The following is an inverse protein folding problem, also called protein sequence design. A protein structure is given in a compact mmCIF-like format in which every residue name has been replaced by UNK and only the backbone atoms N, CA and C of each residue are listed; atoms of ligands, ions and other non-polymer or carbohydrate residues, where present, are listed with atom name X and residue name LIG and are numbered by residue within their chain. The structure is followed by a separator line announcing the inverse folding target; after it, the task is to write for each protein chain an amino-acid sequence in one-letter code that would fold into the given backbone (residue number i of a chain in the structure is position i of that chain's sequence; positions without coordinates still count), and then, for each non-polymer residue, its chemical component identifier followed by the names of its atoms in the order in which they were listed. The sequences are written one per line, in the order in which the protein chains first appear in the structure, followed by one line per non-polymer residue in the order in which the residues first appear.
data_IF_029469034472
#
_entry.id   IF_029469034472
#
_cell.length_a   1.000
_cell.length_b   1.000
_cell.length_c   1.000
_cell.angle_alpha   90.00
_cell.angle_beta   90.00
_cell.angle_gamma   90.00
#
_symmetry.space_group_name_H-M   'P 1'
#
loop_
_entity.id
_entity.type
_entity.pdbx_description
1 polymer ?
#
# COMPACT_ATOMS: atom_id res chain seq x y z
N UNK A 1 43.30 -3.37 8.04
CA UNK A 1 43.30 -4.19 6.46
C UNK A 1 43.00 -5.33 6.32
N UNK A 2 41.57 -5.85 5.99
CA UNK A 2 41.14 -7.37 6.09
C UNK A 2 41.34 -7.19 4.67
N UNK A 3 41.89 -8.72 3.87
CA UNK A 3 41.61 -8.77 2.67
C UNK A 3 40.49 -9.40 2.12
N UNK A 4 40.44 -8.42 1.24
CA UNK A 4 38.53 -8.75 0.63
C UNK A 4 38.88 -10.51 -0.30
N UNK A 5 38.61 -11.45 0.21
CA UNK A 5 38.14 -12.81 -0.86
C UNK A 5 36.78 -11.83 -1.72
N UNK A 6 37.67 -12.19 -2.54
CA UNK A 6 36.45 -12.31 -4.20
C UNK A 6 35.96 -13.47 -4.28
N UNK A 7 34.66 -13.48 -3.55
CA UNK A 7 33.38 -15.14 -3.77
C UNK A 7 33.34 -14.60 -4.91
N UNK A 8 34.23 -15.98 -6.44
CA UNK A 8 33.48 -15.87 -7.28
C UNK A 8 32.11 -16.52 -6.81
N UNK A 9 30.45 -16.08 -7.19
CA UNK A 9 29.15 -16.84 -7.56
C UNK A 9 29.24 -17.08 -8.82
N UNK A 10 30.18 -18.44 -8.85
CA UNK A 10 30.05 -18.76 -10.44
C UNK A 10 28.81 -20.08 -10.68
N UNK A 11 27.76 -19.50 -10.68
CA UNK A 11 26.81 -20.07 -11.05
C UNK A 11 25.36 -20.43 -10.37
N UNK A 12 24.46 -20.87 -10.52
CA UNK A 12 22.99 -20.70 -10.15
C UNK A 12 22.74 -22.11 -9.18
N UNK A 13 23.58 -22.92 -9.04
CA UNK A 13 23.79 -24.23 -8.80
C UNK A 13 24.68 -23.82 -7.28
N UNK A 14 25.14 -23.33 -7.17
CA UNK A 14 26.02 -22.90 -6.28
C UNK A 14 25.40 -22.10 -4.87
N UNK A 15 24.39 -21.64 -5.75
CA UNK A 15 23.34 -20.43 -4.51
C UNK A 15 22.55 -21.85 -3.73
N UNK A 16 21.79 -23.27 -4.32
CA UNK A 16 21.24 -23.60 -3.52
C UNK A 16 21.69 -24.75 -2.65
N UNK A 17 23.62 -24.59 -2.86
CA UNK A 17 23.73 -25.36 -1.71
C UNK A 17 23.93 -25.07 -0.53
N UNK A 18 23.14 -23.60 -0.19
CA UNK A 18 23.32 -22.89 0.54
C UNK A 18 21.75 -22.92 1.41
N UNK A 19 21.33 -23.14 0.46
CA UNK A 19 19.16 -23.49 1.44
C UNK A 19 19.79 -25.29 1.99
N UNK A 20 18.69 -25.08 3.20
CA UNK A 20 18.68 -26.33 3.97
C UNK A 20 17.82 -27.31 2.97
N UNK A 21 19.14 -28.64 3.45
CA UNK A 21 19.05 -29.69 2.77
C UNK A 21 17.86 -30.57 2.54
N UNK A 22 16.73 -30.17 3.13
CA UNK A 22 14.49 -30.02 3.64
C UNK A 22 14.44 -29.79 2.32
N UNK A 23 14.66 -28.33 1.97
CA UNK A 23 13.67 -27.33 0.91
C UNK A 23 14.60 -28.06 -0.61
N UNK A 24 13.21 -29.14 -0.70
CA UNK A 24 13.59 -29.45 -2.68
C UNK A 24 13.74 -28.67 -3.11
N UNK A 25 14.58 -28.36 -4.18
CA UNK A 25 14.07 -27.17 -5.15
C UNK A 25 12.62 -27.68 -5.72
N UNK A 26 12.21 -26.71 -5.97
CA UNK A 26 10.55 -26.56 -6.60
C UNK A 26 11.17 -27.08 -7.82
N UNK A 27 10.24 -28.25 -8.59
CA UNK A 27 9.73 -28.88 -9.36
C UNK A 27 9.59 -27.37 -10.73
N UNK A 28 10.66 -27.25 -11.65
CA UNK A 28 10.80 -26.83 -12.66
C UNK A 28 9.76 -26.98 -13.45
N UNK A 29 8.64 -26.94 -13.59
CA UNK A 29 7.42 -27.36 -14.32
C UNK A 29 7.76 -26.18 -15.78
N UNK A 30 8.35 -27.43 -16.72
CA UNK A 30 8.55 -26.56 -18.07
C UNK A 30 7.29 -25.45 -18.43
N UNK A 31 7.46 -24.14 -18.73
CA UNK A 31 6.19 -23.54 -19.07
C UNK A 31 5.31 -24.40 -19.65
N UNK A 32 4.06 -24.08 -19.94
CA UNK A 32 3.06 -24.90 -20.30
C UNK A 32 3.07 -24.76 -21.80
N UNK A 33 2.56 -25.77 -22.39
CA UNK A 33 2.58 -25.89 -23.92
C UNK A 33 1.77 -24.60 -24.43
N UNK A 34 1.95 -23.95 -25.22
CA UNK A 34 0.70 -23.75 -26.21
C UNK A 34 -0.54 -24.02 -26.65
N UNK A 35 -0.25 -25.16 -26.57
CA UNK A 35 -2.01 -25.92 -26.52
C UNK A 35 -2.21 -26.07 -24.90
N UNK A 36 -1.56 -26.50 -24.08
CA UNK A 36 -2.38 -26.48 -22.63
C UNK A 36 -2.43 -25.14 -22.01
N UNK A 37 -1.65 -23.84 -22.87
CA UNK A 37 -2.57 -22.36 -22.85
C UNK A 37 -4.06 -22.15 -22.97
N UNK A 38 -3.97 -22.85 -24.70
CA UNK A 38 -5.15 -22.63 -25.54
C UNK A 38 -5.82 -23.03 -24.53
N UNK A 39 -5.95 -24.45 -24.15
CA UNK A 39 -6.78 -25.10 -23.37
C UNK A 39 -7.84 -24.47 -21.90
N UNK A 40 -6.84 -23.56 -21.38
CA UNK A 40 -6.91 -23.24 -20.35
C UNK A 40 -8.24 -21.79 -20.86
N UNK A 41 -7.22 -21.00 -21.74
CA UNK A 41 -7.74 -19.92 -22.26
C UNK A 41 -9.36 -20.32 -22.92
N UNK A 42 -9.64 -21.59 -23.55
CA UNK A 42 -10.59 -22.35 -23.84
C UNK A 42 -11.50 -22.15 -22.65
N UNK A 43 -10.96 -22.93 -21.51
CA UNK A 43 -12.22 -23.20 -20.65
C UNK A 43 -12.68 -21.72 -20.13
N UNK A 44 -11.64 -20.82 -20.21
CA UNK A 44 -11.91 -19.05 -19.75
C UNK A 44 -13.25 -18.67 -20.42
N UNK A 45 -13.20 -19.17 -21.55
CA UNK A 45 -14.39 -18.42 -22.68
C UNK A 45 -15.45 -19.27 -22.59
N UNK A 46 -15.13 -20.72 -21.96
CA UNK A 46 -16.55 -21.61 -22.19
C UNK A 46 -17.83 -21.01 -20.65
N UNK A 47 -16.70 -20.69 -19.73
CA UNK A 47 -17.68 -20.80 -18.50
C UNK A 47 -17.56 -18.69 -18.35
N UNK A 48 -18.89 -18.27 -18.58
CA UNK A 48 -18.79 -16.90 -18.49
C UNK A 48 -18.92 -16.76 -17.11
N UNK A 49 -17.81 -16.21 -16.26
CA UNK A 49 -17.97 -15.76 -14.76
C UNK A 49 -18.11 -14.76 -14.79
N UNK A 50 -18.79 -13.62 -15.28
CA UNK A 50 -19.19 -12.71 -14.87
C UNK A 50 -21.03 -13.40 -15.10
N UNK A 51 -21.53 -13.74 -15.69
CA UNK A 51 -22.30 -13.99 -16.03
C UNK A 51 -22.86 -14.85 -14.81
N UNK A 52 -22.33 -16.09 -14.19
CA UNK A 52 -22.05 -16.85 -13.07
C UNK A 52 -22.42 -15.44 -11.99
N UNK A 53 -21.14 -14.83 -11.29
CA UNK A 53 -21.23 -13.67 -10.64
C UNK A 53 -22.48 -12.93 -10.92
N UNK A 54 -23.19 -12.50 -11.57
CA UNK A 54 -24.22 -12.00 -11.49
C UNK A 54 -25.59 -13.03 -11.11
N UNK A 55 -25.46 -14.14 -11.66
CA UNK A 55 -26.36 -15.03 -11.44
C UNK A 55 -26.38 -15.93 -10.22
N UNK A 56 -25.28 -15.91 -9.22
CA UNK A 56 -24.83 -16.48 -8.36
C UNK A 56 -24.36 -15.43 -6.94
N UNK A 57 -24.14 -14.52 -6.71
CA UNK A 57 -23.47 -13.49 -6.40
C UNK A 57 -24.77 -12.38 -6.14
N UNK A 58 -25.96 -12.41 -5.68
CA UNK A 58 -26.62 -11.22 -5.73
C UNK A 58 -26.65 -10.99 -4.25
N UNK A 59 -26.67 -9.63 -4.06
CA UNK A 59 -26.69 -8.85 -2.71
C UNK A 59 -27.76 -9.75 -1.58
N UNK A 60 -28.88 -9.96 -2.64
CA UNK A 60 -29.50 -10.74 -1.33
C UNK A 60 -29.10 -11.87 -0.50
N UNK A 61 -28.40 -12.60 -1.31
CA UNK A 61 -27.70 -14.16 -0.87
C UNK A 61 -26.33 -13.54 0.45
N UNK A 62 -26.34 -12.14 0.21
CA UNK A 62 -25.05 -11.87 1.22
C UNK A 62 -25.86 -11.37 2.84
N UNK A 63 -27.53 -10.97 2.96
CA UNK A 63 -28.25 -10.87 4.26
C UNK A 63 -27.89 -12.10 4.78
N UNK A 64 -27.51 -12.07 5.86
CA UNK A 64 -28.04 -13.32 7.13
C UNK A 64 -26.94 -14.00 7.27
N UNK A 65 -25.40 -13.83 6.32
CA UNK A 65 -24.56 -14.41 6.77
C UNK A 65 -24.05 -13.76 7.67
N UNK A 66 -22.89 -14.70 8.69
CA UNK A 66 -22.16 -14.26 9.55
C UNK A 66 -21.09 -13.32 8.60
N UNK A 67 -20.53 -12.28 9.36
CA UNK A 67 -19.14 -11.67 8.95
C UNK A 67 -18.20 -12.12 9.46
N UNK A 68 -17.09 -11.62 8.95
CA UNK A 68 -15.79 -12.07 9.71
C UNK A 68 -15.62 -12.06 10.58
N UNK A 69 -15.72 -10.82 11.10
CA UNK A 69 -15.67 -10.36 12.60
C UNK A 69 -16.62 -9.97 13.32
N UNK A 70 -18.08 -10.72 12.98
CA UNK A 70 -18.87 -10.69 13.53
C UNK A 70 -19.03 -11.05 15.21
N UNK A 71 -19.16 -9.51 15.96
CA UNK A 71 -19.04 -9.88 17.30
C UNK A 71 -17.26 -9.86 18.15
N UNK A 72 -16.93 -9.50 17.13
CA UNK A 72 -15.67 -8.90 18.05
C UNK A 72 -15.87 -7.44 17.94
N UNK A 73 -14.86 -6.54 18.87
CA UNK A 73 -15.03 -5.23 19.49
C UNK A 73 -13.08 -4.82 19.74
N UNK A 74 -13.22 -3.68 19.18
CA UNK A 74 -12.32 -2.94 18.99
C UNK A 74 -12.39 -1.59 18.95
N UNK A 75 -11.49 -0.50 20.45
CA UNK A 75 -11.66 0.14 20.91
C UNK A 75 -10.45 1.04 20.01
N UNK A 76 -10.30 1.93 19.35
CA UNK A 76 -9.50 3.20 18.95
C UNK A 76 -9.38 4.38 19.62
N UNK A 77 -8.36 4.89 19.78
CA UNK A 77 -7.90 6.08 20.81
C UNK A 77 -7.33 6.88 19.44
N UNK A 78 -6.72 8.30 19.64
CA UNK A 78 -6.11 8.55 18.56
C UNK A 78 -6.86 10.11 18.34
N UNK A 79 -6.37 11.09 18.47
CA UNK A 79 -6.39 12.41 17.90
C UNK A 79 -5.74 12.88 16.93
N UNK A 80 -6.37 13.86 15.49
CA UNK A 80 -5.70 14.20 14.68
C UNK A 80 -5.33 12.96 13.70
N UNK A 81 -5.77 11.52 14.10
CA UNK A 81 -5.18 10.62 13.35
C UNK A 81 -6.02 9.88 12.56
N UNK A 82 -5.43 10.27 11.04
CA UNK A 82 -6.47 8.78 10.30
C UNK A 82 -6.53 7.92 9.94
N UNK A 83 -4.85 7.06 9.93
CA UNK A 83 -4.43 6.24 9.95
C UNK A 83 -5.50 4.94 10.91
N UNK A 84 -5.73 5.30 12.40
CA UNK A 84 -6.51 4.88 13.23
C UNK A 84 -8.15 5.07 12.74
N UNK A 85 -8.52 5.72 12.40
CA UNK A 85 -10.20 6.06 11.65
C UNK A 85 -10.37 4.66 10.63
N UNK A 86 -9.09 5.06 9.28
CA UNK A 86 -9.30 4.41 8.61
C UNK A 86 -8.92 2.41 8.93
N UNK A 87 -8.35 1.90 9.19
CA UNK A 87 -7.90 0.51 10.18
C UNK A 87 -9.44 0.44 10.41
N UNK A 88 -9.88 1.39 11.78
CA UNK A 88 -11.40 0.71 12.30
C UNK A 88 -12.58 0.74 11.17
N UNK A 89 -12.56 1.34 10.07
CA UNK A 89 -13.05 1.32 8.78
C UNK A 89 -13.01 -0.22 7.89
N UNK A 90 -11.89 -0.33 7.82
CA UNK A 90 -11.76 -1.62 7.03
C UNK A 90 -12.35 -3.13 8.16
N UNK A 91 -12.15 -2.74 9.50
CA UNK A 91 -12.58 -3.72 10.25
C UNK A 91 -13.59 -3.42 10.50
N UNK A 92 -14.71 -2.63 10.35
CA UNK A 92 -16.61 -2.54 10.32
C UNK A 92 -16.35 -3.30 9.12
N UNK A 93 -16.00 -3.07 7.85
CA UNK A 93 -16.16 -3.22 6.70
C UNK A 93 -16.72 -4.97 6.94
N UNK A 94 -15.54 -5.63 7.78
CA UNK A 94 -15.18 -6.87 7.72
C UNK A 94 -16.35 -7.70 9.13
N UNK A 95 -17.37 -6.86 9.70
CA UNK A 95 -18.16 -6.83 10.56
C UNK A 95 -17.91 -6.59 11.70
N UNK A 96 -16.83 -6.11 12.38
CA UNK A 96 -16.22 -5.82 13.55
C UNK A 96 -17.13 -4.79 14.27
N UNK A 97 -17.50 -4.44 15.73
CA UNK A 97 -18.10 -2.94 16.42
C UNK A 97 -16.45 -2.54 16.70
N UNK A 98 -16.51 -1.03 15.97
CA UNK A 98 -15.53 -0.77 16.07
C UNK A 98 -15.72 0.80 17.25
N UNK A 99 -15.13 1.51 18.07
CA UNK A 99 -15.45 2.16 19.26
C UNK A 99 -14.27 2.96 19.20
N UNK A 100 -14.66 4.33 18.78
CA UNK A 100 -13.76 5.57 18.62
C UNK A 100 -13.59 6.00 19.83
N UNK A 101 -13.03 6.59 21.04
CA UNK A 101 -12.78 7.20 21.99
C UNK A 101 -12.46 8.74 21.03
N UNK A 102 -13.09 9.77 21.82
CA UNK A 102 -12.90 11.22 21.61
C UNK A 102 -13.13 11.74 23.13
N UNK A 103 -12.14 13.38 22.70
CA UNK A 103 -12.24 14.29 24.06
C UNK A 103 -13.97 14.61 24.04
N UNK A 104 -14.23 15.05 25.55
CA UNK A 104 -15.64 15.73 25.42
C UNK A 104 -15.43 16.74 24.05
N UNK A 105 -14.71 17.61 24.16
CA UNK A 105 -15.12 18.64 22.48
C UNK A 105 -14.86 17.99 21.26
N UNK A 106 -14.96 16.47 21.13
CA UNK A 106 -14.79 15.89 20.14
C UNK A 106 -13.38 15.53 19.08
N UNK A 107 -12.76 14.85 18.57
CA UNK A 107 -11.65 14.90 17.91
C UNK A 107 -12.15 16.24 16.30
N UNK A 108 -10.74 17.07 16.70
CA UNK A 108 -10.80 18.23 15.61
C UNK A 108 -10.66 17.78 14.29
N UNK A 109 -10.31 16.37 14.23
CA UNK A 109 -10.79 15.53 12.32
C UNK A 109 -12.17 15.98 11.90
N UNK A 110 -12.96 16.10 13.13
CA UNK A 110 -14.19 16.24 12.73
C UNK A 110 -14.92 17.59 11.58
N UNK A 111 -13.73 18.65 11.83
CA UNK A 111 -13.16 19.90 10.98
C UNK A 111 -12.93 19.71 9.73
N UNK A 112 -12.15 18.19 9.20
CA UNK A 112 -11.66 18.15 8.11
C UNK A 112 -12.89 18.20 7.06
N UNK A 113 -12.47 18.97 5.85
CA UNK A 113 -13.70 18.71 4.76
C UNK A 113 -12.48 19.08 3.51
N UNK A 114 -12.75 17.96 2.22
CA UNK A 114 -12.17 18.61 0.99
C UNK A 114 -11.67 19.78 0.94
N UNK A 115 -10.45 20.46 0.40
CA UNK A 115 -9.96 21.27 0.76
C UNK A 115 -10.20 22.88 1.30
N UNK A 116 -10.47 22.38 2.30
CA UNK A 116 -10.97 22.96 3.59
C UNK A 116 -11.80 24.01 3.29
N UNK A 117 -13.27 23.63 2.26
CA UNK A 117 -14.10 23.87 1.75
C UNK A 117 -15.18 23.80 2.56
N UNK A 118 -15.97 24.69 3.25
CA UNK A 118 -16.99 24.79 4.34
C UNK A 118 -18.31 24.10 4.01
N UNK A 119 -18.69 23.91 2.49
CA UNK A 119 -19.63 23.69 1.60
C UNK A 119 -19.57 22.51 1.80
N UNK A 120 -18.70 21.53 2.39
CA UNK A 120 -18.48 20.09 2.66
C UNK A 120 -18.82 19.43 4.16
N UNK A 121 -18.88 20.59 5.13
CA UNK A 121 -19.44 20.22 6.59
C UNK A 121 -20.95 19.78 6.38
N UNK A 122 -21.45 18.66 6.69
CA UNK A 122 -22.53 18.01 6.74
C UNK A 122 -23.23 18.36 8.44
N UNK A 123 -24.15 18.65 8.26
CA UNK A 123 -25.36 18.73 9.62
C UNK A 123 -26.22 17.64 9.88
N UNK A 124 -26.42 16.78 10.52
CA UNK A 124 -27.19 15.92 11.08
C UNK A 124 -28.39 16.35 11.16
N UNK A 125 -29.41 15.52 10.63
CA UNK A 125 -30.33 15.65 10.63
C UNK A 125 -31.21 15.77 11.95
N UNK A 126 -30.95 14.64 12.56
CA UNK A 126 -30.90 14.32 13.96
C UNK A 126 -30.51 15.30 15.36
N UNK A 127 -29.13 15.38 15.15
CA UNK A 127 -28.76 16.06 16.12
C UNK A 127 -28.34 17.63 15.97
N UNK A 128 -28.14 17.33 14.69
CA UNK A 128 -27.74 19.30 14.22
C UNK A 128 -26.40 19.63 14.35
N UNK A 129 -25.69 18.49 14.75
CA UNK A 129 -23.76 18.56 14.75
C UNK A 129 -23.80 18.37 13.18
N UNK A 130 -22.74 19.58 13.09
CA UNK A 130 -22.08 19.78 12.12
C UNK A 130 -20.51 18.67 11.68
N UNK A 131 -20.16 18.09 11.03
CA UNK A 131 -19.18 17.03 10.73
C UNK A 131 -18.82 17.21 9.04
N UNK A 132 -17.23 17.47 9.06
CA UNK A 132 -16.45 17.23 7.60
C UNK A 132 -16.87 16.04 7.25
N UNK A 133 -16.95 15.97 5.82
CA UNK A 133 -16.87 15.15 4.82
C UNK A 133 -15.41 13.73 5.16
N UNK A 134 -14.88 13.86 4.73
CA UNK A 134 -13.53 13.32 5.15
C UNK A 134 -13.76 12.75 6.58
N UNK A 135 -14.07 13.29 7.93
CA UNK A 135 -14.23 12.74 8.85
C UNK A 135 -15.45 11.69 8.97
N UNK A 136 -16.29 11.89 8.49
CA UNK A 136 -17.48 11.24 8.11
C UNK A 136 -16.95 9.87 7.01
N UNK A 137 -16.56 10.24 6.12
CA UNK A 137 -15.63 9.13 5.12
C UNK A 137 -14.95 7.89 5.93
N UNK A 138 -14.06 8.46 6.65
CA UNK A 138 -12.77 7.55 7.36
C UNK A 138 -13.58 6.95 8.74
N UNK A 139 -14.87 7.55 8.97
CA UNK A 139 -15.81 7.32 10.31
C UNK A 139 -16.78 6.08 9.89
N UNK A 140 -17.06 5.58 8.55
CA UNK A 140 -17.44 4.70 7.77
C UNK A 140 -17.90 3.47 8.81
N UNK A 141 -19.13 3.34 9.23
CA UNK A 141 -19.23 2.05 10.26
C UNK A 141 -19.03 2.34 12.01
N UNK A 142 -18.08 3.21 11.96
CA UNK A 142 -17.54 3.09 13.55
C UNK A 142 -18.52 3.71 14.09
N UNK A 143 -18.52 3.57 15.89
CA UNK A 143 -19.38 4.40 16.58
C UNK A 143 -18.21 5.40 17.57
N UNK A 144 -19.20 6.65 17.63
CA UNK A 144 -17.55 7.03 18.50
C UNK A 144 -18.05 7.86 20.33
N UNK A 145 -17.86 7.39 21.01
CA UNK A 145 -17.97 8.54 22.49
C UNK A 145 -17.07 8.91 23.03
N UNK A 146 -17.64 9.96 23.32
CA UNK A 146 -16.75 11.00 24.59
C UNK A 146 -16.54 10.81 25.66
N UNK A 147 -14.94 10.60 26.14
CA UNK A 147 -14.44 10.36 27.27
C UNK A 147 -13.09 10.93 27.76
N UNK A 148 -13.48 11.69 29.09
CA UNK A 148 -11.88 12.46 29.39
C UNK A 148 -11.27 11.31 30.08
N UNK A 149 -10.13 10.99 29.56
CA UNK A 149 -8.87 9.73 29.63
C UNK A 149 -8.21 10.42 31.23
N UNK A 150 -8.18 11.79 31.45
CA UNK A 150 -7.50 12.47 32.27
C UNK A 150 -8.35 12.21 33.94
N UNK A 151 -9.48 11.86 33.45
CA UNK A 151 -10.08 11.39 35.01
C UNK A 151 -10.15 10.41 35.47
N UNK A 152 -10.06 10.51 36.91
CA UNK A 152 -10.42 8.54 37.26
C UNK A 152 -11.42 8.38 36.59
N UNK A 153 -12.64 8.57 36.75
CA UNK A 153 -14.20 8.27 36.46
C UNK A 153 -13.95 7.83 34.60
N UNK A 154 -13.10 8.63 34.21
CA UNK A 154 -13.04 8.66 32.50
C UNK A 154 -12.27 7.21 32.46
N UNK A 155 -10.92 6.86 33.22
CA UNK A 155 -10.19 5.84 33.34
C UNK A 155 -11.11 4.17 33.41
N UNK A 156 -11.93 4.25 34.49
CA UNK A 156 -12.69 3.54 34.96
C UNK A 156 -13.49 2.88 33.95
N UNK A 157 -14.40 3.90 33.06
CA UNK A 157 -15.28 3.39 31.98
C UNK A 157 -14.38 2.89 30.82
N UNK A 158 -13.11 3.61 30.67
CA UNK A 158 -12.13 3.33 29.67
C UNK A 158 -11.89 1.42 29.61
N UNK A 159 -11.30 1.22 31.12
CA UNK A 159 -11.13 -0.09 31.35
C UNK A 159 -12.52 -1.36 31.48
N UNK A 160 -13.56 -0.72 31.76
CA UNK A 160 -14.49 -1.22 31.85
C UNK A 160 -14.75 -1.79 30.22
N UNK A 161 -14.67 -0.61 29.01
CA UNK A 161 -14.88 -0.74 27.74
C UNK A 161 -13.73 -1.65 27.23
N UNK A 162 -12.68 -1.60 27.78
CA UNK A 162 -11.27 -2.39 27.30
C UNK A 162 -12.09 -3.86 27.49
N UNK A 163 -12.45 -4.02 28.58
CA UNK A 163 -12.69 -5.40 29.78
C UNK A 163 -13.87 -6.41 28.84
N UNK A 164 -14.34 -6.05 27.47
CA UNK A 164 -15.38 -6.28 26.52
C UNK A 164 -15.12 -6.27 25.45
N UNK A 165 -13.40 -5.99 25.13
CA UNK A 165 -13.09 -5.65 23.82
C UNK A 165 -11.81 -6.44 23.18
N UNK A 166 -11.75 -7.07 22.08
CA UNK A 166 -10.76 -8.09 21.64
C UNK A 166 -9.18 -6.83 21.37
N UNK A 167 -9.21 -6.08 21.17
CA UNK A 167 -8.51 -5.24 20.48
C UNK A 167 -8.23 -3.63 20.79
N UNK A 168 -7.14 -2.99 21.02
CA UNK A 168 -7.24 -1.58 21.14
C UNK A 168 -6.17 -1.30 20.17
N UNK A 169 -6.55 0.00 19.59
CA UNK A 169 -5.77 0.81 18.23
C UNK A 169 -5.56 1.71 19.11
N UNK A 170 -4.50 2.01 19.39
CA UNK A 170 -3.61 3.34 20.07
C UNK A 170 -2.50 4.24 18.96
N UNK A 171 -2.75 5.14 18.74
CA UNK A 171 -2.67 6.30 18.09
C UNK A 171 -2.28 7.59 18.61
N UNK A 172 -2.11 7.13 20.06
CA UNK A 172 -1.83 8.57 21.02
C UNK A 172 -0.60 9.26 20.66
N UNK A 173 0.48 9.96 21.18
CA UNK A 173 1.51 10.17 21.24
C UNK A 173 2.31 9.39 22.38
N UNK A 174 3.48 8.61 21.52
CA UNK A 174 4.39 7.59 22.14
C UNK A 174 4.34 8.07 23.91
N UNK A 175 3.85 6.65 24.68
CA UNK A 175 4.36 6.92 26.49
C UNK A 175 3.16 7.82 27.10
N UNK A 176 1.73 8.42 26.14
CA UNK A 176 0.78 9.03 26.49
C UNK A 176 -0.09 8.06 27.87
N UNK A 177 -0.87 7.13 26.66
CA UNK A 177 -1.94 6.42 27.49
C UNK A 177 -1.03 5.52 28.80
N UNK A 178 0.51 5.01 28.46
CA UNK A 178 1.11 4.37 29.81
C UNK A 178 1.41 5.43 30.52
N UNK A 179 1.30 7.04 30.48
CA UNK A 179 1.40 8.18 31.55
C UNK A 179 -0.10 8.08 32.65
N UNK A 180 -0.93 8.02 31.95
CA UNK A 180 -2.27 7.88 32.45
C UNK A 180 -2.98 6.20 32.87
N UNK A 181 -1.99 5.61 33.36
CA UNK A 181 -1.85 4.30 33.35
C UNK A 181 -2.87 2.92 32.53
N UNK A 182 -3.10 3.47 31.05
CA UNK A 182 -3.84 2.98 30.19
C UNK A 182 -3.29 2.52 29.30
N UNK A 183 -1.73 2.09 29.12
CA UNK A 183 -0.97 1.44 28.03
C UNK A 183 -1.06 -0.23 28.72
N UNK A 184 -0.99 -0.58 27.24
CA UNK A 184 -0.30 -1.97 27.58
C UNK A 184 0.26 -2.58 28.67
N UNK A 185 1.52 -2.09 28.89
CA UNK A 185 2.11 -3.24 30.27
C UNK A 185 1.15 -2.68 31.68
N UNK A 186 -0.20 -1.98 31.66
CA UNK A 186 -0.92 -1.52 32.43
C UNK A 186 -2.02 -2.39 32.49
N UNK A 187 -2.69 -2.53 30.98
CA UNK A 187 -4.16 -3.67 31.11
C UNK A 187 -4.04 -5.22 30.85
N UNK A 188 -2.94 -4.91 30.21
CA UNK A 188 -2.15 -6.79 29.76
C UNK A 188 -2.17 -7.85 30.95
N UNK A 189 -1.91 -6.93 32.32
CA UNK A 189 -1.92 -8.07 33.81
C UNK A 189 -3.70 -7.85 33.80
N UNK A 190 -4.31 -6.88 33.94
CA UNK A 190 -5.58 -7.32 33.80
C UNK A 190 -6.37 -8.05 33.16
N UNK A 191 -5.88 -7.66 31.52
CA UNK A 191 -6.84 -8.20 30.50
C UNK A 191 -6.16 -9.28 30.07
N UNK A 192 -5.33 -10.13 30.20
CA UNK A 192 -4.34 -11.23 29.27
C UNK A 192 -4.52 -11.59 27.99
N UNK A 193 -6.30 -10.93 27.77
CA UNK A 193 -6.38 -11.53 26.12
C UNK A 193 -6.57 -10.15 24.92
N UNK A 194 -5.95 -9.30 25.71
CA UNK A 194 -6.14 -8.23 25.37
C UNK A 194 -5.38 -7.93 24.17
N UNK A 195 -5.57 -7.79 22.48
CA UNK A 195 -4.76 -7.46 21.74
C UNK A 195 -4.25 -6.20 21.87
N UNK A 196 -3.13 -5.32 21.79
CA UNK A 196 -3.12 -3.84 21.99
C UNK A 196 -1.97 -3.60 20.95
N UNK A 197 -1.94 -2.96 19.68
CA UNK A 197 -1.96 -2.28 18.52
C UNK A 197 -1.55 -0.94 18.98
N UNK A 198 -0.25 -0.65 19.26
CA UNK A 198 0.27 1.07 18.80
C UNK A 198 0.83 1.16 17.33
N UNK A 199 0.28 2.40 17.21
CA UNK A 199 0.80 3.42 16.22
C UNK A 199 1.23 4.51 16.18
N UNK A 200 2.26 4.52 15.54
CA UNK A 200 3.50 5.50 16.00
C UNK A 200 3.62 6.13 15.06
N UNK A 201 4.40 7.15 14.75
CA UNK A 201 5.30 8.00 13.09
C UNK A 201 6.25 7.09 13.45
N UNK A 202 7.28 6.97 14.20
CA UNK A 202 8.86 6.58 14.23
C UNK A 202 9.08 5.42 15.44
N UNK A 203 8.31 4.56 15.87
CA UNK A 203 7.65 3.84 16.89
C UNK A 203 7.95 4.27 18.25
N UNK A 204 7.36 3.49 19.15
CA UNK A 204 7.90 3.95 20.82
C UNK A 204 9.12 3.25 21.58
N UNK A 205 10.16 2.51 20.50
CA UNK A 205 11.43 1.99 21.14
C UNK A 205 12.34 2.65 19.73
N UNK A 206 13.50 2.68 20.12
CA UNK A 206 14.84 2.82 19.21
C UNK A 206 15.05 4.12 19.39
N UNK A 207 16.58 4.40 18.40
CA UNK A 207 17.12 5.60 18.75
C UNK A 207 16.20 6.87 18.27
N UNK A 208 15.32 6.77 17.54
CA UNK A 208 14.47 8.00 17.19
C UNK A 208 12.89 7.62 17.37
N UNK A 209 13.05 7.04 18.94
CA UNK A 209 11.65 7.53 19.72
C UNK A 209 11.24 9.21 20.22
N UNK A 210 12.44 9.21 20.33
CA UNK A 210 12.60 10.93 21.40
C UNK A 210 13.17 12.05 20.66
N UNK A 211 12.84 11.85 19.06
CA UNK A 211 12.88 12.53 18.00
C UNK A 211 11.86 13.15 17.33
N UNK A 212 11.22 13.81 18.36
CA UNK A 212 9.82 14.47 18.38
C UNK A 212 10.06 15.84 17.97
N UNK A 213 9.59 16.38 16.86
CA UNK A 213 9.50 17.82 17.02
C UNK A 213 8.45 18.15 17.66
N UNK A 214 7.81 19.34 17.89
CA UNK A 214 6.41 19.60 18.56
C UNK A 214 5.66 19.10 17.71
N UNK A 215 5.58 19.24 16.33
CA UNK A 215 4.27 19.02 15.39
C UNK A 215 4.53 17.09 15.23
N UNK A 216 5.92 16.58 15.59
CA UNK A 216 6.13 15.37 14.91
C UNK A 216 5.89 14.24 15.13
N UNK A 217 4.81 14.18 16.24
CA UNK A 217 3.84 12.96 16.32
C UNK A 217 2.55 12.77 15.97
N UNK A 218 1.84 14.14 15.60
CA UNK A 218 0.55 14.31 14.67
C UNK A 218 -0.07 13.73 13.75
N UNK A 219 0.89 13.70 13.11
CA UNK A 219 0.30 13.16 11.31
C UNK A 219 1.40 12.24 11.08
N UNK A 220 1.03 10.98 10.50
CA UNK A 220 2.08 10.40 10.13
C UNK A 220 2.08 10.54 8.61
N UNK A 221 1.44 11.02 7.90
CA UNK A 221 1.79 11.64 6.13
C UNK A 221 3.22 12.45 5.81
N UNK A 222 3.32 13.18 6.32
CA UNK A 222 4.60 14.36 5.98
C UNK A 222 5.76 13.45 6.59
N UNK A 223 5.47 13.13 8.08
CA UNK A 223 6.77 12.54 8.77
C UNK A 223 7.05 11.08 8.45
N UNK A 224 6.60 10.06 8.00
CA UNK A 224 6.58 8.95 7.87
C UNK A 224 6.94 8.40 5.92
N UNK A 225 6.41 9.37 5.24
CA UNK A 225 6.62 9.96 3.89
C UNK A 225 8.22 10.54 3.39
N UNK A 226 8.50 11.20 4.53
CA UNK A 226 9.79 12.13 4.00
C UNK A 226 10.93 11.58 4.68
N UNK A 227 10.51 10.74 6.34
CA UNK A 227 11.67 9.96 6.48
C UNK A 227 12.15 8.84 5.77
N UNK A 228 11.40 8.04 4.98
CA UNK A 228 11.73 6.63 4.01
C UNK A 228 12.07 6.93 3.01
N UNK A 229 12.18 8.14 2.27
CA UNK A 229 12.38 8.35 0.66
C UNK A 229 11.33 8.72 -0.36
N UNK A 230 10.04 7.80 -0.08
CA UNK A 230 8.68 7.82 -0.20
C UNK A 230 8.50 9.03 -0.68
N UNK A 231 8.13 9.98 -0.31
CA UNK A 231 8.54 11.90 -0.97
C UNK A 231 9.57 11.72 -2.27
N UNK A 232 10.77 11.05 -1.82
CA UNK A 232 12.11 11.59 -2.69
C UNK A 232 12.09 10.97 -4.12
N UNK A 233 11.55 9.99 -3.91
CA UNK A 233 11.31 9.11 -5.27
C UNK A 233 10.04 9.37 -6.25
N UNK A 234 9.20 10.32 -5.47
CA UNK A 234 7.73 10.86 -6.31
C UNK A 234 8.36 12.61 -6.72
N UNK A 235 7.91 12.40 -8.09
CA UNK A 235 7.78 13.17 -9.30
C UNK A 235 8.92 13.45 -10.26
N UNK A 236 8.96 14.96 -10.82
CA UNK A 236 10.24 14.49 -12.03
C UNK A 236 11.22 14.53 -12.11
N UNK A 237 12.46 14.09 -12.43
CA UNK A 237 14.09 14.02 -12.92
C UNK A 237 14.28 14.96 -11.92
N UNK A 238 14.97 14.93 -11.51
CA UNK A 238 16.08 15.90 -10.41
C UNK A 238 17.20 17.00 -11.97
N UNK A 239 17.63 16.46 -12.77
CA UNK A 239 18.22 17.04 -13.60
C UNK A 239 17.52 16.97 -14.81
N UNK A 240 15.96 17.19 -15.03
CA UNK A 240 15.18 17.42 -16.32
C UNK A 240 14.52 18.55 -16.09
N UNK A 241 14.60 19.36 -14.56
CA UNK A 241 13.75 20.71 -14.69
C UNK A 241 14.59 21.31 -13.17
N UNK A 242 14.79 22.71 -13.51
CA UNK A 242 15.28 23.29 -12.50
C UNK A 242 14.42 23.02 -11.12
N UNK A 243 15.21 23.60 -10.19
CA UNK A 243 14.66 23.54 -8.75
C UNK A 243 13.29 24.26 -8.49
N UNK A 244 13.29 25.19 -9.20
CA UNK A 244 12.04 26.13 -9.14
C UNK A 244 10.55 25.60 -10.05
N UNK A 245 11.21 24.76 -10.92
CA UNK A 245 10.16 24.11 -11.54
C UNK A 245 9.86 22.45 -11.84
N UNK A 246 10.00 22.05 -10.50
CA UNK A 246 9.72 20.73 -10.39
C UNK A 246 10.43 19.90 -9.72
N UNK A 247 11.99 20.47 -9.70
CA UNK A 247 13.39 18.90 -9.24
C UNK A 247 12.59 18.86 -7.81
N UNK A 248 12.04 18.87 -7.20
CA UNK A 248 12.20 18.87 -6.12
C UNK A 248 10.72 17.89 -5.64
N UNK A 249 11.24 17.40 -4.36
CA UNK A 249 10.50 15.87 -3.80
C UNK A 249 8.37 16.54 -4.33
N UNK A 250 8.13 15.95 -4.80
CA UNK A 250 6.26 16.05 -4.83
C UNK A 250 5.91 15.15 -3.57
N UNK A 251 4.98 15.34 -2.95
CA UNK A 251 3.38 14.81 -2.22
C UNK A 251 3.04 13.92 -3.08
N UNK A 252 2.32 13.06 -2.64
CA UNK A 252 1.01 12.18 -3.44
C UNK A 252 0.19 13.13 -2.86
N UNK A 253 -1.28 12.72 -3.76
CA UNK A 253 -2.23 13.50 -3.72
C UNK A 253 -3.24 13.25 -2.92
N UNK A 254 -2.68 12.08 -2.21
CA UNK A 254 -3.56 11.30 -1.14
C UNK A 254 -2.87 11.36 0.39
N UNK A 255 -2.96 10.85 1.09
CA UNK A 255 -3.06 11.12 2.68
C UNK A 255 -2.23 9.30 2.94
N UNK A 256 -1.01 8.74 2.06
CA UNK A 256 -0.93 7.55 1.67
C UNK A 256 -0.38 6.88 2.85
N UNK A 257 0.90 8.01 3.75
CA UNK A 257 0.94 7.32 5.28
C UNK A 257 -0.15 6.84 6.10
N UNK A 258 -0.78 7.56 5.88
CA UNK A 258 -2.04 7.54 7.16
C UNK A 258 -2.93 6.16 6.34
N UNK A 259 -3.05 6.41 5.55
CA UNK A 259 -3.61 4.69 5.05
C UNK A 259 -3.20 3.59 4.98
N UNK A 260 -1.86 3.28 4.45
CA UNK A 260 -0.89 2.48 4.75
C UNK A 260 -0.59 1.49 6.18
N UNK A 261 -0.46 2.92 6.87
CA UNK A 261 -0.19 2.75 8.45
C UNK A 261 -1.58 2.23 8.88
N UNK A 262 -2.66 2.55 8.41
CA UNK A 262 -4.20 1.85 8.79
C UNK A 262 -4.35 0.24 8.22
N UNK A 263 -4.01 0.40 6.95
CA UNK A 263 -4.04 -1.43 6.62
C UNK A 263 -3.43 -2.54 6.96
N UNK A 264 -1.76 -1.53 7.19
CA UNK A 264 -0.67 -3.11 7.96
C UNK A 264 -1.56 -2.70 9.84
N UNK A 265 -2.34 -1.69 10.47
CA UNK A 265 -2.32 -1.76 11.62
C UNK A 265 -3.91 -3.06 11.57
N UNK A 266 -4.35 -2.63 10.45
CA UNK A 266 -5.84 -3.94 10.65
C UNK A 266 -5.24 -5.45 10.36
N UNK A 267 -4.36 -5.07 9.28
CA UNK A 267 -3.28 -6.87 9.06
C UNK A 267 -2.61 -6.94 10.21
N UNK A 268 -1.97 -6.51 11.46
CA UNK A 268 -1.27 -7.04 12.62
C UNK A 268 -2.31 -7.30 13.36
N UNK A 269 -3.61 -6.69 13.68
CA UNK A 269 -4.56 -7.11 14.57
C UNK A 269 -4.98 -8.05 14.54
N UNK A 270 -5.53 -8.40 12.99
CA UNK A 270 -5.96 -9.63 12.30
C UNK A 270 -5.00 -10.89 12.81
N UNK A 271 -3.89 -10.86 12.44
CA UNK A 271 -2.78 -11.74 12.84
C UNK A 271 -2.30 -12.02 14.19
N UNK A 272 -2.52 -11.22 14.90
CA UNK A 272 -2.88 -11.32 16.34
C UNK A 272 -3.63 -11.99 17.26
N UNK A 273 -4.95 -11.41 16.66
CA UNK A 273 -6.17 -12.46 17.25
C UNK A 273 -6.24 -13.88 16.88
N UNK A 274 -6.11 -13.52 15.53
CA UNK A 274 -5.85 -15.17 14.86
C UNK A 274 -4.92 -16.27 15.69
N UNK A 275 -3.40 -15.67 16.18
CA UNK A 275 -2.38 -16.48 17.32
C UNK A 275 -3.31 -16.67 18.61
N UNK A 276 -3.64 -15.35 19.35
CA UNK A 276 -4.65 -15.67 20.52
C UNK A 276 -5.31 -16.35 19.83
N UNK A 277 -6.06 -16.91 19.08
CA UNK A 277 -7.65 -17.63 19.24
C UNK A 277 -6.99 -19.04 18.83
N UNK A 278 -5.83 -19.34 18.03
CA UNK A 278 -6.25 -20.97 17.76
C UNK A 278 -4.84 -20.99 18.38
N UNK A 279 -4.26 -20.62 19.44
CA UNK A 279 -2.76 -21.12 19.51
C UNK A 279 -2.71 -20.86 20.98
N UNK A 280 -2.49 -19.33 21.63
CA UNK A 280 -2.47 -19.18 22.83
C UNK A 280 -3.46 -18.79 24.24
N UNK A 281 -4.54 -18.40 23.67
CA UNK A 281 -5.98 -17.84 24.26
C UNK A 281 -5.17 -16.45 25.15
N UNK A 282 -3.88 -16.19 24.74
CA UNK A 282 -2.90 -14.66 25.19
C UNK A 282 -2.81 -13.61 24.29
N UNK A 283 -3.35 -12.26 24.64
CA UNK A 283 -3.01 -11.13 23.74
C UNK A 283 -1.72 -10.87 23.61
N UNK A 284 -1.38 -9.44 23.04
CA UNK A 284 -0.12 -9.75 22.49
C UNK A 284 -0.12 -7.73 22.45
N UNK A 285 1.07 -7.24 22.78
CA UNK A 285 1.86 -5.80 21.61
C UNK A 285 2.26 -6.07 20.70
N UNK A 286 1.48 -5.02 20.03
CA UNK A 286 2.09 -5.19 18.44
C UNK A 286 2.22 -3.49 18.39
N UNK A 287 3.24 -3.21 17.36
CA UNK A 287 3.54 -2.17 16.96
C UNK A 287 3.54 -1.86 15.78
N UNK A 288 2.63 -0.85 14.80
CA UNK A 288 3.39 -0.58 13.55
C UNK A 288 3.07 1.50 13.35
N UNK A 289 4.71 0.99 12.41
CA UNK A 289 4.78 2.39 12.40
C UNK A 289 5.14 3.24 10.71
N UNK A 290 4.66 4.23 10.86
CA UNK A 290 4.51 4.73 9.65
C UNK A 290 5.43 4.42 9.16
N UNK A 291 6.93 5.23 9.28
CA UNK A 291 8.08 5.22 8.82
C UNK A 291 8.38 3.36 8.27
N UNK A 292 8.32 2.51 9.05
CA UNK A 292 8.90 1.22 8.38
C UNK A 292 7.27 0.91 7.65
N UNK A 293 6.40 1.34 7.38
CA UNK A 293 4.76 0.71 6.75
C UNK A 293 5.42 1.17 5.22
N UNK A 294 6.13 2.63 5.18
CA UNK A 294 6.51 3.00 4.23
C UNK A 294 7.47 2.35 3.26
N UNK A 295 8.49 2.17 4.31
CA UNK A 295 9.53 1.30 3.82
C UNK A 295 9.41 -0.09 3.13
N UNK A 296 8.39 -1.24 3.73
CA UNK A 296 8.13 -2.09 2.83
C UNK A 296 7.22 -1.65 2.07
N UNK A 297 6.96 -0.56 1.34
CA UNK A 297 6.18 -0.32 0.26
C UNK A 297 7.13 0.32 -1.11
N UNK A 298 8.86 0.81 -0.21
CA UNK A 298 9.58 1.20 -1.01
C UNK A 298 10.38 0.56 -2.25
N UNK A 299 9.83 -0.70 -2.40
CA UNK A 299 10.71 -1.79 -3.19
C UNK A 299 12.02 -2.27 -2.95
N UNK A 300 12.46 -2.27 -4.23
CA UNK A 300 14.08 -2.53 -4.11
C UNK A 300 15.03 -1.24 -3.84
N UNK A 301 14.45 -0.28 -3.32
CA UNK A 301 15.23 1.16 -2.96
C UNK A 301 16.61 0.84 -1.82
N UNK A 302 15.85 0.18 -1.16
CA UNK A 302 16.40 -0.41 0.37
C UNK A 302 17.72 -1.20 -0.14
N UNK A 303 17.68 -2.16 -0.86
CA UNK A 303 18.57 -3.13 -1.70
C UNK A 303 19.47 -2.46 -2.61
N UNK A 304 18.73 -1.23 -3.44
CA UNK A 304 19.74 -0.39 -4.09
C UNK A 304 20.65 0.06 -3.49
N UNK A 305 20.33 0.84 -2.33
CA UNK A 305 21.84 1.43 -1.47
C UNK A 305 22.16 0.59 -1.07
N UNK A 306 22.11 -0.64 -0.82
CA UNK A 306 22.48 -1.74 -0.16
C UNK A 306 24.02 -2.03 -1.07
N UNK A 307 23.39 -2.62 -2.31
CA UNK A 307 24.48 -3.14 -3.15
C UNK A 307 24.98 -2.03 -3.72
N UNK A 308 24.59 -0.56 -4.16
CA UNK A 308 24.97 0.84 -5.22
C UNK A 308 25.74 1.57 -4.00
N UNK A 309 25.75 1.47 -2.62
CA UNK A 309 25.49 2.62 -1.84
C UNK A 309 25.71 3.93 -2.46
N UNK A 310 24.35 4.06 -3.18
CA UNK A 310 23.95 5.13 -3.81
C UNK A 310 22.52 5.49 -3.15
N UNK A 311 21.74 6.47 -3.36
CA UNK A 311 20.59 6.70 -3.18
C UNK A 311 19.81 6.70 -4.93
N UNK A 312 19.17 6.06 -4.96
CA UNK A 312 18.03 5.99 -6.74
C UNK A 312 17.57 7.80 -6.71
N UNK A 313 17.96 7.90 -7.78
CA UNK A 313 17.27 9.09 -7.99
C UNK A 313 15.78 8.96 -8.76
N UNK A 314 14.85 10.09 -9.13
CA UNK A 314 13.86 10.17 -9.63
C UNK A 314 13.52 9.90 -10.86
N UNK A 315 12.46 8.66 -11.15
CA UNK A 315 12.94 8.56 -12.84
C UNK A 315 11.69 9.01 -13.29
N UNK A 316 10.49 10.13 -12.59
CA UNK A 316 9.97 10.54 -13.47
C UNK A 316 8.77 9.54 -13.99
N UNK A 317 8.21 9.10 -15.45
CA UNK A 317 7.25 8.42 -16.26
C UNK A 317 8.34 6.68 -15.78
N UNK A 318 9.02 6.73 -16.00
CA UNK A 318 10.09 5.65 -16.26
C UNK A 318 9.91 4.95 -15.03
N UNK A 319 9.89 3.44 -15.26
CA UNK A 319 10.02 2.37 -13.89
C UNK A 319 11.43 2.19 -13.78
N UNK A 320 12.38 2.54 -13.11
CA UNK A 320 13.94 2.13 -13.36
C UNK A 320 14.35 1.04 -13.04
N UNK A 321 13.05 -0.16 -13.30
CA UNK A 321 13.79 -1.58 -13.21
C UNK A 321 13.13 -2.73 -14.19
N UNK A 322 11.85 -1.77 -14.52
CA UNK A 322 10.93 -2.50 -15.25
C UNK A 322 10.72 -1.70 -16.95
N UNK A 323 11.62 -2.25 -17.63
CA UNK A 323 11.58 -1.50 -19.42
C UNK A 323 10.14 -2.06 -19.79
N UNK A 324 9.28 -1.10 -20.64
CA UNK A 324 7.86 -0.99 -20.91
C UNK A 324 7.22 -1.25 -19.60
N UNK A 325 7.39 -0.60 -18.51
CA UNK A 325 5.86 -0.27 -17.43
C UNK A 325 5.67 1.07 -17.40
N UNK A 326 5.46 1.71 -17.92
CA UNK A 326 5.69 3.32 -17.89
C UNK A 326 4.60 3.99 -18.38
N UNK A 327 4.33 5.30 -18.10
CA UNK A 327 3.23 6.53 -18.71
C UNK A 327 4.14 6.97 -19.89
N UNK A 328 3.46 6.93 -21.28
CA UNK A 328 3.85 6.85 -22.49
C UNK A 328 2.48 8.15 -22.65
N UNK A 329 2.99 9.68 -23.59
CA UNK A 329 2.20 10.45 -24.25
C UNK A 329 1.29 9.73 -24.75
N UNK A 330 0.30 10.40 -25.37
CA UNK A 330 -1.03 9.93 -26.35
C UNK A 330 -1.09 11.12 -26.82
N UNK A 331 -2.69 11.02 -27.95
CA UNK A 331 -2.80 12.68 -28.29
C UNK A 331 -3.52 13.40 -27.37
N UNK A 332 -4.58 12.74 -26.55
CA UNK A 332 -5.42 13.12 -25.53
C UNK A 332 -4.99 12.50 -24.72
N UNK A 333 -3.67 12.52 -23.82
CA UNK A 333 -3.33 12.18 -22.30
C UNK A 333 -2.26 11.00 -22.37
N UNK A 334 -2.41 10.39 -21.38
CA UNK A 334 -0.94 9.50 -21.31
C UNK A 334 -1.66 7.75 -20.89
N UNK A 335 -0.99 6.92 -21.52
CA UNK A 335 -1.40 5.54 -21.62
C UNK A 335 0.07 4.74 -20.86
N UNK A 336 -0.39 3.87 -19.69
CA UNK A 336 0.67 3.00 -19.33
C UNK A 336 0.60 1.83 -19.99
N UNK A 337 1.75 1.48 -20.23
CA UNK A 337 1.56 -0.08 -21.01
C UNK A 337 2.57 -1.16 -20.12
N UNK A 338 2.00 -2.28 -19.93
CA UNK A 338 2.54 -3.40 -19.31
C UNK A 338 3.18 -4.27 -20.10
N UNK A 339 4.22 -3.90 -20.52
CA UNK A 339 5.02 -4.97 -21.80
C UNK A 339 6.27 -4.98 -21.41
N UNK A 340 6.36 -5.42 -19.86
CA UNK A 340 8.00 -5.89 -19.07
C UNK A 340 8.66 -6.91 -19.27
N UNK A 341 7.51 -8.10 -19.87
CA UNK A 341 8.21 -9.29 -20.08
C UNK A 341 8.92 -9.52 -22.14
N UNK A 342 9.90 -10.78 -22.13
CA UNK A 342 9.85 -10.59 -24.19
C UNK A 342 8.71 -10.66 -24.61
N UNK A 343 7.88 -11.77 -23.76
CA UNK A 343 6.68 -11.86 -24.65
C UNK A 343 5.77 -11.19 -24.84
N UNK A 344 5.37 -10.15 -23.72
CA UNK A 344 4.82 -9.04 -24.43
C UNK A 344 5.29 -7.80 -24.73
N UNK A 345 6.37 -7.80 -25.18
CA UNK A 345 7.72 -6.89 -25.75
C UNK A 345 7.33 -7.61 -26.84
N UNK A 346 7.70 -8.59 -27.47
CA UNK A 346 7.62 -8.62 -29.10
C UNK A 346 5.96 -8.89 -29.55
N UNK A 347 5.01 -8.78 -28.57
CA UNK A 347 4.18 -8.56 -28.76
C UNK A 347 3.08 -7.36 -28.82
N UNK A 348 4.07 -6.25 -28.02
CA UNK A 348 4.30 -4.79 -28.49
C UNK A 348 4.78 -4.62 -29.88
N UNK A 349 6.13 -4.81 -30.66
CA UNK A 349 6.55 -4.92 -31.73
C UNK A 349 5.70 -5.18 -32.90
N UNK A 350 5.04 -6.62 -32.88
CA UNK A 350 4.05 -6.94 -33.59
C UNK A 350 2.50 -5.72 -33.73
N UNK A 351 2.22 -4.88 -32.74
CA UNK A 351 1.47 -3.75 -32.77
C UNK A 351 1.67 -2.68 -33.05
N UNK A 352 2.88 -2.31 -33.32
CA UNK A 352 3.46 -1.04 -33.46
C UNK A 352 4.23 -1.65 -35.31
N UNK A 353 4.07 -2.75 -35.69
CA UNK A 353 4.88 -3.09 -36.66
C UNK A 353 3.46 -2.91 -37.67
N UNK A 354 2.51 -3.59 -37.47
CA UNK A 354 1.33 -2.63 -38.28
C UNK A 354 1.10 -1.63 -38.54
N UNK A 355 1.55 -0.29 -38.10
CA UNK A 355 1.25 0.74 -37.73
C UNK A 355 2.59 1.78 -38.88
N UNK A 356 3.67 0.96 -38.10
CA UNK A 356 4.88 1.85 -38.46
C UNK A 356 6.00 0.44 -38.71
N UNK A 357 5.77 -0.15 -40.06
CA UNK A 357 6.81 -1.26 -40.21
C UNK A 357 8.34 -1.36 -39.51
N UNK A 358 9.07 -0.10 -39.61
CA UNK A 358 10.54 -0.23 -39.24
C UNK A 358 10.78 -0.64 -37.86
N UNK A 359 9.56 0.16 -36.94
CA UNK A 359 9.97 0.59 -35.70
C UNK A 359 9.56 -1.24 -35.22
N UNK A 360 8.74 -1.81 -35.38
CA UNK A 360 8.38 -2.67 -34.94
C UNK A 360 9.29 -3.98 -35.81
N UNK A 361 9.74 -4.17 -36.40
CA UNK A 361 10.92 -4.54 -36.85
C UNK A 361 12.71 -4.32 -35.82
N UNK A 362 12.55 -3.35 -35.40
CA UNK A 362 13.83 -2.60 -34.93
C UNK A 362 13.36 -3.46 -33.42
N UNK A 363 12.22 -3.43 -33.03
CA UNK A 363 11.79 -4.47 -31.69
C UNK A 363 12.21 -5.51 -31.78
N UNK A 364 11.99 -6.36 -33.46
CA UNK A 364 12.02 -7.89 -33.24
C UNK A 364 13.65 -7.98 -33.36
N UNK A 365 14.59 -7.37 -34.46
CA UNK A 365 15.59 -7.51 -34.75
C UNK A 365 16.52 -7.15 -33.66
N UNK A 366 16.74 -6.28 -33.07
CA UNK A 366 17.70 -5.74 -32.70
C UNK A 366 18.40 -6.97 -31.28
N UNK A 367 19.22 -7.62 -30.89
CA UNK A 367 19.48 -8.16 -29.91
C UNK A 367 19.46 -7.72 -29.16
N UNK A 368 19.89 -6.47 -28.41
CA UNK A 368 19.53 -6.38 -27.15
C UNK A 368 18.17 -5.76 -26.40
N UNK A 369 17.54 -5.12 -27.72
CA UNK A 369 16.05 -4.53 -27.20
C UNK A 369 14.99 -6.42 -26.98
N UNK A 370 15.44 -7.20 -27.77
CA UNK A 370 14.64 -8.71 -27.82
C UNK A 370 14.81 -9.23 -26.61
N UNK A 371 15.56 -9.11 -25.65
CA UNK A 371 16.19 -9.64 -23.95
C UNK A 371 15.97 -8.84 -23.02
N UNK A 372 14.78 -8.91 -22.18
CA UNK A 372 14.38 -8.00 -20.99
C UNK A 372 15.87 -7.57 -20.14
N UNK A 373 16.80 -7.90 -20.13
CA UNK A 373 17.75 -7.88 -18.93
C UNK A 373 18.75 -6.69 -20.32
N UNK A 374 18.35 -6.88 -21.87
CA UNK A 374 19.55 -5.64 -22.37
C UNK A 374 18.38 -4.25 -22.45
N UNK A 375 16.79 -4.81 -22.28
CA UNK A 375 15.97 -3.37 -22.38
C UNK A 375 16.44 -2.77 -21.19
N UNK A 376 16.34 -3.74 -19.90
CA UNK A 376 16.21 -2.66 -19.30
C UNK A 376 17.71 -1.83 -18.52
N UNK A 377 18.52 -1.90 -19.42
CA UNK A 377 19.67 -1.10 -19.56
C UNK A 377 19.34 0.23 -19.45
N UNK A 378 19.84 1.36 -18.56
CA UNK A 378 19.07 2.64 -18.78
C UNK A 378 19.55 3.51 -20.10
N UNK A 379 20.31 3.22 -20.79
CA UNK A 379 20.68 3.81 -22.10
C UNK A 379 19.28 3.29 -23.01
N UNK A 380 18.69 2.27 -23.06
CA UNK A 380 17.54 1.44 -23.88
C UNK A 380 16.18 1.74 -23.26
N UNK A 381 16.17 2.64 -22.17
CA UNK A 381 14.90 2.62 -21.39
C UNK A 381 14.72 4.14 -22.66
N UNK A 382 15.60 4.95 -22.73
CA UNK A 382 15.19 6.30 -23.65
C UNK A 382 14.75 5.75 -25.14
N UNK A 383 15.60 4.54 -25.76
CA UNK A 383 15.60 4.14 -26.77
C UNK A 383 13.87 3.51 -26.80
N UNK A 384 13.40 2.52 -26.21
CA UNK A 384 12.36 1.87 -26.19
C UNK A 384 11.17 2.82 -26.09
N UNK A 385 11.34 4.01 -24.66
CA UNK A 385 10.43 5.08 -24.62
C UNK A 385 10.29 5.61 -25.69
N UNK A 386 11.06 6.26 -26.69
CA UNK A 386 10.78 6.93 -28.19
C UNK A 386 10.02 6.14 -28.53
N UNK A 387 10.36 4.71 -29.13
CA UNK A 387 9.89 4.04 -29.92
C UNK A 387 8.28 3.88 -29.93
N UNK A 388 7.50 3.40 -28.37
CA UNK A 388 6.53 3.58 -28.33
C UNK A 388 5.75 5.27 -28.13
N UNK A 389 6.34 5.96 -27.64
CA UNK A 389 5.93 7.49 -27.69
C UNK A 389 5.26 7.39 -29.34
N UNK A 390 6.42 7.33 -29.93
CA UNK A 390 6.53 7.85 -31.78
C UNK A 390 4.95 7.11 -32.25
N UNK A 391 4.91 6.09 -31.88
CA UNK A 391 3.60 5.18 -32.02
C UNK A 391 2.47 5.68 -31.14
N UNK A 392 2.40 6.18 -30.72
CA UNK A 392 1.03 6.31 -29.79
C UNK A 392 0.73 8.10 -29.91
N UNK A 393 1.96 8.26 -30.32
CA UNK A 393 2.03 9.93 -30.27
C UNK A 393 0.52 10.70 -31.19
N UNK A 394 0.03 10.27 -32.08
CA UNK A 394 -1.17 10.46 -33.11
C UNK A 394 -2.12 9.45 -32.75
N UNK A 395 -2.46 8.38 -31.55
CA UNK A 395 -3.64 7.96 -31.59
C UNK A 395 -4.30 8.58 -29.83
N UNK A 396 -5.58 8.25 -30.04
CA UNK A 396 -5.90 8.37 -28.72
C UNK A 396 -5.93 7.55 -27.79
N UNK A 397 -6.28 7.43 -26.66
CA UNK A 397 -6.31 6.79 -25.11
C UNK A 397 -7.04 5.37 -26.18
N UNK A 398 -7.97 6.03 -26.29
CA UNK A 398 -9.48 4.24 -26.23
C UNK A 398 -8.69 3.72 -27.48
N UNK A 399 -8.32 4.28 -28.52
CA UNK A 399 -7.73 3.38 -29.95
C UNK A 399 -6.38 2.62 -29.43
N UNK A 400 -5.41 3.31 -28.80
CA UNK A 400 -4.35 2.78 -28.31
C UNK A 400 -4.80 1.50 -27.02
N UNK A 401 -5.76 1.68 -26.63
CA UNK A 401 -5.82 0.78 -25.26
C UNK A 401 -6.63 -0.75 -26.84
N UNK A 402 -7.62 -0.26 -27.18
CA UNK A 402 -8.12 -1.22 -27.65
C UNK A 402 -7.00 -2.16 -29.09
N UNK A 403 -5.70 -1.54 -29.63
CA UNK A 403 -4.68 -2.13 -30.52
C UNK A 403 -4.14 -2.84 -29.57
N UNK A 404 -3.31 -2.37 -28.58
CA UNK A 404 -2.62 -3.31 -27.26
C UNK A 404 -3.52 -4.31 -26.71
N UNK A 405 -4.84 -4.22 -26.41
CA UNK A 405 -5.69 -5.55 -26.04
C UNK A 405 -5.90 -6.28 -27.11
N UNK A 406 -6.03 -6.44 -28.51
CA UNK A 406 -5.81 -6.97 -29.68
C UNK A 406 -4.55 -7.93 -29.57
N UNK A 407 -3.43 -7.39 -29.32
CA UNK A 407 -1.88 -8.10 -29.04
C UNK A 407 -2.32 -8.95 -27.60
N UNK A 408 -3.05 -9.09 -26.49
CA UNK A 408 -3.33 -9.21 -25.46
C UNK A 408 -1.86 -8.80 -24.10
N UNK A 409 -1.61 -6.95 -24.64
CA UNK A 409 -1.04 -6.40 -23.66
C UNK A 409 -1.58 -5.84 -22.88
N UNK A 410 -1.45 -5.50 -21.37
CA UNK A 410 -2.06 -5.05 -20.71
C UNK A 410 -1.70 -3.33 -20.92
N UNK A 411 -2.80 -2.37 -20.99
CA UNK A 411 -2.50 -1.05 -20.91
C UNK A 411 -3.87 -0.06 -20.58
N UNK A 412 -3.78 0.72 -20.68
CA UNK A 412 -5.18 1.94 -19.72
C UNK A 412 -4.43 2.67 -19.56
#
# INVERSE_FOLDING_TARGET
MAEKKDVEINSRADTLDLMHPDIRPWPVTPPPSPEEVAKVYARRKAEDFGKWCEDNLKYEYCFGKPEALQGMRFVCVGLWRLGNKFAGGLLCEAGAEVINIEPPEGDPLRQLTPFGRKEYMLESKITGEKCGLDFIHEMRGQKSVTLNLETEEGKEIYKKLIGMSDAVIDEMPAGYMDSLGLGYRHLSNEFPRLVYCNVAVRGTWGPYKDKTSKFGQWTLEPFGGCANAFVHNTGFPQDQLPRESGGSPTRSGVWFADFVAGEQTANTILAALYWRDEFTGEGQFCEVTGAETQMDILDFDISWYGFNASIKARTGAWDPNLNQYEWNPCRDGYMMIGGQTDRLWYRIGMCIERDFPQFGRLIHEDPILKEMGGRNALEMLIKTYTLTTRWLRDINRIEAEEKLLEYEIAAG
#
